data_IF_648908230479
#
_entry.id   IF_648908230479
#
_cell.length_a   1.000
_cell.length_b   1.000
_cell.length_c   1.000
_cell.angle_alpha   90.00
_cell.angle_beta   90.00
_cell.angle_gamma   90.00
#
_symmetry.space_group_name_H-M   'P 1'
#
loop_
_entity.id
_entity.type
_entity.pdbx_description
1 polymer ?
#
# COMPACT_ATOMS: atom_id res chain seq x y z
N UNK A 1 13.14 -0.57 11.09
CA UNK A 1 13.38 -1.16 10.20
C UNK A 1 13.02 0.48 9.18
N UNK A 2 14.43 0.24 8.69
CA UNK A 2 14.14 1.56 7.56
C UNK A 2 13.31 0.88 5.85
N UNK A 3 12.39 1.05 5.84
CA UNK A 3 11.51 0.02 4.81
C UNK A 3 11.84 0.72 3.06
N UNK A 4 12.27 1.60 3.27
CA UNK A 4 12.45 2.50 1.93
C UNK A 4 13.63 2.27 1.38
N UNK A 5 14.97 2.25 2.39
CA UNK A 5 16.30 1.18 2.11
C UNK A 5 15.96 -0.16 1.53
N UNK A 6 15.52 -1.24 3.13
CA UNK A 6 15.12 -2.24 2.59
C UNK A 6 14.48 -2.77 1.74
N UNK A 7 13.77 -2.36 0.80
CA UNK A 7 13.28 -2.80 -0.32
C UNK A 7 14.19 -2.99 -1.82
N UNK A 8 15.14 -2.38 -1.38
CA UNK A 8 16.04 -2.84 -2.80
C UNK A 8 16.47 -3.62 -2.26
N UNK A 9 16.85 -4.98 -1.92
CA UNK A 9 17.32 -5.52 -1.19
C UNK A 9 16.07 -7.19 -0.64
N UNK A 10 16.45 -7.99 -1.97
CA UNK A 10 15.22 -8.93 -1.82
C UNK A 10 15.13 -9.95 -0.61
N UNK A 11 16.81 -10.20 0.20
CA UNK A 11 16.38 -10.52 1.24
C UNK A 11 15.72 -10.15 2.36
N UNK A 12 15.09 -8.99 2.20
CA UNK A 12 14.48 -7.92 3.52
C UNK A 12 12.98 -8.50 2.88
N UNK A 13 12.75 -8.60 2.28
CA UNK A 13 11.21 -8.79 1.40
C UNK A 13 9.79 -9.41 2.45
N UNK A 14 11.11 -10.25 3.51
CA UNK A 14 9.58 -11.44 4.17
C UNK A 14 9.87 -10.63 5.78
N UNK A 15 11.26 -9.60 5.75
CA UNK A 15 10.93 -8.38 6.70
C UNK A 15 9.73 -7.53 6.61
N UNK A 16 9.87 -7.33 5.33
CA UNK A 16 9.06 -6.12 5.24
C UNK A 16 7.60 -6.41 5.35
N UNK A 17 7.40 -7.64 5.00
CA UNK A 17 6.15 -8.37 4.82
C UNK A 17 5.51 -8.43 6.24
N UNK A 18 6.73 -9.02 7.14
CA UNK A 18 5.93 -8.84 8.73
C UNK A 18 5.66 -7.13 9.39
N UNK A 19 6.93 -6.58 9.12
CA UNK A 19 6.62 -5.16 9.65
C UNK A 19 5.00 -5.38 9.02
N UNK A 20 4.45 -4.93 8.05
CA UNK A 20 3.50 -4.13 7.68
C UNK A 20 1.97 -5.08 8.07
N UNK A 21 2.16 -6.57 8.13
CA UNK A 21 1.91 -7.52 9.03
C UNK A 21 1.28 -7.15 10.78
N UNK A 22 1.88 -6.62 11.28
CA UNK A 22 2.56 -6.25 12.29
C UNK A 22 1.88 -4.81 13.07
N UNK A 23 1.45 -4.22 11.98
CA UNK A 23 1.21 -2.96 12.10
C UNK A 23 -0.41 -2.90 12.32
N UNK A 24 -1.17 -2.70 13.59
CA UNK A 24 -2.88 -3.50 14.03
C UNK A 24 -3.55 -2.36 12.69
N UNK A 25 -3.49 -1.03 12.86
CA UNK A 25 -4.17 -0.35 11.93
C UNK A 25 -3.32 0.78 11.34
N UNK A 26 -2.65 0.81 10.30
CA UNK A 26 -1.75 1.93 9.65
C UNK A 26 -2.82 3.00 9.16
N UNK A 27 -2.12 4.24 9.41
CA UNK A 27 -2.34 5.61 9.54
C UNK A 27 -2.26 5.61 7.58
N UNK A 28 -2.24 7.49 7.45
CA UNK A 28 -1.87 7.97 6.35
C UNK A 28 -0.64 7.29 5.45
N UNK A 29 0.71 7.82 6.33
CA UNK A 29 1.77 7.99 6.19
C UNK A 29 2.24 6.30 6.32
N UNK A 30 1.98 5.11 6.93
CA UNK A 30 1.84 3.78 6.63
C UNK A 30 1.06 3.06 5.00
N UNK A 31 0.34 4.00 4.53
CA UNK A 31 -0.45 3.31 3.49
C UNK A 31 0.67 4.41 2.63
N UNK A 32 0.92 5.50 2.56
CA UNK A 32 1.79 5.89 1.45
C UNK A 32 3.03 5.17 1.37
N UNK A 33 3.73 4.90 2.41
CA UNK A 33 5.17 3.75 2.72
C UNK A 33 4.57 2.14 2.30
N UNK A 34 3.61 1.40 2.18
CA UNK A 34 3.27 0.55 1.95
C UNK A 34 2.62 0.35 0.00
N UNK A 35 2.00 1.31 -0.09
CA UNK A 35 2.19 1.61 -2.09
C UNK A 35 3.27 1.42 -2.47
N UNK A 36 4.27 2.91 -2.10
CA UNK A 36 5.38 2.78 -2.84
C UNK A 36 6.56 1.76 -2.06
N UNK A 37 6.42 0.77 -1.21
CA UNK A 37 7.04 0.10 -1.23
C UNK A 37 6.54 -1.10 -2.55
N UNK A 38 5.42 -1.34 -2.80
CA UNK A 38 4.91 -2.67 -3.58
C UNK A 38 5.33 -2.05 -4.71
N UNK A 39 5.11 -0.70 -5.13
CA UNK A 39 5.81 -0.58 -6.26
C UNK A 39 7.60 -0.57 -6.76
N UNK A 40 8.18 -0.23 -6.09
CA UNK A 40 9.52 -1.19 -5.96
C UNK A 40 9.84 -2.04 -6.05
N UNK A 41 8.48 -3.53 -5.26
CA UNK A 41 8.86 -4.81 -5.41
C UNK A 41 9.27 -5.22 -6.36
N UNK A 42 10.12 -6.17 -6.38
CA UNK A 42 10.66 -6.87 -8.09
C UNK A 42 8.75 -7.77 -7.76
N UNK A 43 8.32 -7.99 -9.03
CA UNK A 43 7.28 -9.26 -9.22
C UNK A 43 7.71 -10.48 -8.57
N UNK A 44 9.13 -11.03 -8.95
CA UNK A 44 9.83 -12.18 -8.80
C UNK A 44 9.54 -12.78 -7.99
N UNK A 45 8.72 -12.17 -6.82
CA UNK A 45 8.40 -12.89 -5.12
C UNK A 45 6.52 -12.80 -5.26
N UNK A 46 6.00 -13.21 -5.90
CA UNK A 46 4.40 -13.17 -5.93
C UNK A 46 3.33 -13.04 -4.70
N UNK A 47 4.18 -13.84 -3.80
CA UNK A 47 3.99 -14.00 -2.57
C UNK A 47 3.80 -13.04 -1.60
N UNK A 48 4.88 -12.18 -1.78
CA UNK A 48 5.37 -10.78 -0.16
C UNK A 48 4.14 -9.70 -0.93
N UNK A 49 4.57 -10.02 -2.65
CA UNK A 49 4.04 -8.45 -3.49
C UNK A 49 2.23 -8.80 -3.10
N UNK A 50 1.80 -10.04 -2.77
CA UNK A 50 -0.04 -10.27 -2.95
C UNK A 50 -0.22 -9.77 -1.46
N UNK A 51 0.32 -10.68 -0.21
CA UNK A 51 0.61 -9.80 0.93
C UNK A 51 0.77 -8.52 1.32
N UNK A 52 1.11 -7.85 0.81
CA UNK A 52 1.38 -6.35 0.24
C UNK A 52 -0.19 -5.80 0.17
N UNK A 53 -0.39 -6.18 -0.74
CA UNK A 53 -1.68 -5.41 -1.31
C UNK A 53 -2.91 -5.81 -1.37
N UNK A 54 -2.94 -7.08 0.18
CA UNK A 54 -3.85 -7.40 0.78
C UNK A 54 -4.19 -6.47 1.82
N UNK A 55 -2.99 -6.12 2.25
CA UNK A 55 -2.96 -5.62 3.76
C UNK A 55 -3.58 -3.96 3.33
N UNK A 56 -2.93 -3.69 1.95
CA UNK A 56 -3.19 -1.93 1.81
C UNK A 56 -4.84 -2.02 1.20
N UNK A 57 -5.67 -3.16 0.37
CA UNK A 57 -6.94 -3.06 -0.10
C UNK A 57 -7.89 -3.04 1.11
N UNK A 58 -7.44 -3.86 2.16
CA UNK A 58 -8.20 -4.28 3.85
C UNK A 58 -8.61 -3.00 4.25
N UNK A 59 -6.46 -2.19 4.33
CA UNK A 59 -7.16 -0.70 5.46
C UNK A 59 -7.34 0.28 4.40
N UNK A 60 -7.52 0.52 3.27
CA UNK A 60 -7.49 1.35 2.64
C UNK A 60 -9.30 1.50 2.72
N UNK A 61 -10.08 -0.18 2.23
CA UNK A 61 -11.19 0.00 2.55
C UNK A 61 -11.83 0.52 4.18
N UNK A 62 -11.04 -0.10 4.99
CA UNK A 62 -11.86 0.80 6.21
C UNK A 62 -11.42 2.27 6.71
N UNK A 63 -10.81 2.74 5.72
CA UNK A 63 -10.54 4.48 6.10
C UNK A 63 -10.98 4.77 5.36
N UNK A 64 -12.00 4.55 4.01
CA UNK A 64 -12.81 5.16 3.20
C UNK A 64 -14.04 5.01 3.97
N UNK A 65 -14.39 3.77 4.51
CA UNK A 65 -16.14 3.25 5.54
C UNK A 65 -15.74 4.23 6.73
N UNK A 66 -14.89 4.97 7.23
CA UNK A 66 -14.63 5.74 8.29
C UNK A 66 -15.26 6.91 8.00
N UNK A 67 -15.30 7.44 6.87
CA UNK A 67 -15.90 8.64 5.89
C UNK A 67 -14.69 10.06 6.26
N UNK A 68 -13.53 9.53 6.88
CA UNK A 68 -12.49 11.02 6.90
C UNK A 68 -11.82 9.89 6.76
N UNK A 69 -11.24 9.58 5.37
CA UNK A 69 -9.70 8.52 5.19
C UNK A 69 -8.30 9.62 5.75
N UNK A 70 -8.64 10.67 6.26
CA UNK A 70 -7.26 11.37 5.78
C UNK A 70 -7.04 12.47 4.95
N UNK A 71 -6.06 13.72 4.61
CA UNK A 71 -5.56 14.10 3.64
C UNK A 71 -6.50 13.59 1.87
N UNK A 72 -6.91 14.49 1.52
CA UNK A 72 -7.25 14.15 0.14
C UNK A 72 -6.36 14.32 -0.72
N UNK A 73 -5.18 14.73 -0.91
CA UNK A 73 -4.26 14.77 -1.86
C UNK A 73 -3.17 13.57 -1.61
N UNK A 74 -2.92 13.19 0.22
CA UNK A 74 -2.63 11.54 -0.02
C UNK A 74 -3.13 10.88 -0.27
N UNK A 75 -4.44 10.81 -0.07
CA UNK A 75 -5.88 9.82 -0.47
C UNK A 75 -5.46 9.56 -2.16
N UNK A 76 -5.55 10.31 -2.67
CA UNK A 76 -5.57 10.36 -4.12
C UNK A 76 -4.53 10.14 -4.63
N UNK A 77 -3.17 9.80 -3.93
CA UNK A 77 -1.24 9.44 -4.39
C UNK A 77 -1.84 8.00 -4.15
N UNK A 78 -2.43 7.57 -3.05
CA UNK A 78 -2.52 6.62 -2.40
C UNK A 78 -3.18 5.20 -3.57
N UNK A 79 -4.09 5.66 -4.16
CA UNK A 79 -5.41 5.59 -5.21
C UNK A 79 -4.77 5.00 -6.39
N UNK A 80 -4.00 6.83 -6.80
CA UNK A 80 -3.08 6.62 -8.08
C UNK A 80 -1.84 5.38 -8.22
N UNK A 81 -1.70 5.57 -6.91
CA UNK A 81 -0.56 4.25 -7.74
C UNK A 81 -1.17 2.87 -6.93
N UNK A 82 -2.29 3.05 -5.78
CA UNK A 82 -2.75 1.47 -6.22
C UNK A 82 -3.70 1.08 -7.71
N UNK A 83 -3.65 1.80 -8.25
CA UNK A 83 -3.88 1.76 -9.63
C UNK A 83 -2.84 1.13 -10.72
N UNK A 84 -2.19 2.01 -10.83
CA UNK A 84 -0.50 1.95 -11.35
C UNK A 84 0.23 1.07 -11.16
N UNK A 85 0.23 0.09 -9.86
CA UNK A 85 0.71 -1.44 -9.64
C UNK A 85 -0.59 -2.62 -9.61
N UNK A 86 -1.74 -2.39 -10.40
CA UNK A 86 -2.23 -3.43 -10.35
C UNK A 86 -3.13 -3.98 -8.88
N UNK A 87 -2.35 -2.76 -8.09
CA UNK A 87 -3.64 -3.52 -6.85
C UNK A 87 -4.79 -2.80 -6.83
N UNK A 88 -5.30 -1.91 -7.28
CA UNK A 88 -7.06 -1.07 -7.27
C UNK A 88 -7.08 -1.68 -8.65
N UNK A 89 -8.26 -1.65 -8.76
CA UNK A 89 -9.04 -1.61 -9.89
C UNK A 89 -9.51 -0.04 -10.30
N UNK A 90 -9.19 0.82 -11.50
CA UNK A 90 -9.33 2.33 -11.26
C UNK A 90 -10.94 2.76 -11.22
N UNK A 91 -11.73 2.16 -12.08
CA UNK A 91 -12.81 2.06 -12.73
C UNK A 91 -13.65 1.93 -11.34
N UNK A 92 -13.03 1.10 -9.50
CA UNK A 92 -13.38 1.57 -8.53
C UNK A 92 -13.58 2.99 -7.41
N UNK A 93 -12.20 3.63 -7.93
CA UNK A 93 -12.31 4.89 -7.46
C UNK A 93 -11.80 5.83 -8.44
N UNK A 94 -12.66 6.21 -9.42
CA UNK A 94 -11.95 7.05 -9.96
C UNK A 94 -12.76 8.45 -9.81
N UNK A 95 -13.72 8.49 -8.75
CA UNK A 95 -14.46 9.07 -7.91
C UNK A 95 -13.25 10.00 -6.91
N UNK A 96 -12.55 9.60 -6.93
CA UNK A 96 -11.18 10.28 -5.61
C UNK A 96 -10.03 10.81 -6.27
N UNK A 97 -9.91 10.48 -7.75
CA UNK A 97 -9.06 11.07 -8.48
C UNK A 97 -9.20 12.55 -9.26
N UNK A 98 -10.63 12.76 -9.32
CA UNK A 98 -11.07 14.34 -9.60
C UNK A 98 -11.24 15.26 -8.19
#
# INVERSE_FOLDING_TARGET
MDVRNAVKHRENYDSIVTYFKTLKTPGMDQMVLLIDTIEQMSPEIYEHYRALQDIFRMRLKEMLAGGNPGPQEQLAYIIQKGCSTGTLLREKYESYLD
#
